data_IF_190994239656
#
_entry.id   IF_190994239656
#
_cell.length_a   1.000
_cell.length_b   1.000
_cell.length_c   1.000
_cell.angle_alpha   90.00
_cell.angle_beta   90.00
_cell.angle_gamma   90.00
#
_symmetry.space_group_name_H-M   'P 1'
#
loop_
_entity.id
_entity.type
_entity.pdbx_description
1 polymer ?
#
# COMPACT_ATOMS: atom_id res chain seq x y z
N UNK A 1 1.20 -5.85 16.56
CA UNK A 1 1.92 -7.47 16.27
C UNK A 1 3.31 -7.67 16.70
N UNK A 2 3.80 -8.63 17.23
CA UNK A 2 4.79 -9.01 17.95
C UNK A 2 5.88 -10.11 17.10
N UNK A 3 7.07 -9.96 16.69
CA UNK A 3 7.83 -11.39 16.49
C UNK A 3 9.11 -11.33 17.05
N UNK A 4 9.99 -12.31 16.94
CA UNK A 4 11.57 -12.22 17.45
C UNK A 4 12.80 -11.93 16.33
N UNK A 5 11.82 -11.97 15.48
CA UNK A 5 12.97 -11.69 13.86
C UNK A 5 12.08 -10.73 12.99
N UNK A 6 12.76 -10.40 11.95
CA UNK A 6 11.75 -9.46 10.85
C UNK A 6 10.86 -10.37 10.16
N UNK A 7 9.39 -10.07 9.83
CA UNK A 7 8.87 -10.43 9.38
C UNK A 7 8.49 -9.76 7.87
N UNK A 8 7.87 -10.91 7.04
CA UNK A 8 7.04 -10.59 5.55
C UNK A 8 5.33 -10.11 6.34
N UNK A 9 4.86 -9.42 6.06
CA UNK A 9 3.40 -9.34 6.73
C UNK A 9 2.41 -9.19 5.88
N UNK A 10 1.69 -10.05 5.83
CA UNK A 10 0.85 -10.45 4.08
C UNK A 10 -0.52 -9.71 5.04
N UNK A 11 -1.20 -8.77 4.20
CA UNK A 11 -2.45 -8.27 4.53
C UNK A 11 -3.65 -8.58 3.35
N UNK A 12 -4.54 -9.38 3.26
CA UNK A 12 -5.09 -9.64 2.60
C UNK A 12 -6.66 -9.52 2.16
N UNK A 13 -6.03 -7.88 1.55
CA UNK A 13 -6.80 -6.71 0.91
C UNK A 13 -6.28 -6.67 -0.24
N UNK A 14 -7.00 -5.93 -1.28
CA UNK A 14 -6.45 -5.71 -3.07
C UNK A 14 -6.12 -4.80 -2.26
N UNK A 15 -4.42 -4.42 -3.07
CA UNK A 15 -3.56 -3.19 -3.61
C UNK A 15 -4.33 -2.26 -4.94
N UNK A 16 -5.42 -1.66 -4.91
CA UNK A 16 -6.07 -0.57 -4.55
C UNK A 16 -5.36 0.75 -4.37
N UNK A 17 -4.94 1.56 -5.84
CA UNK A 17 -4.35 2.81 -5.43
C UNK A 17 -5.16 3.54 -3.69
N UNK A 18 -4.77 4.26 -3.45
CA UNK A 18 -4.72 4.98 -2.37
C UNK A 18 -4.80 4.73 -1.12
N UNK A 19 -3.72 3.38 -0.96
CA UNK A 19 -3.54 2.87 0.51
C UNK A 19 -1.91 3.13 0.77
N UNK A 20 -1.66 2.98 2.24
CA UNK A 20 -0.47 3.78 2.91
C UNK A 20 -0.86 2.73 4.18
N UNK A 21 1.04 2.05 4.24
CA UNK A 21 1.01 1.50 5.06
C UNK A 21 1.96 2.18 6.12
N UNK A 22 2.14 1.68 7.63
CA UNK A 22 2.50 2.40 8.72
C UNK A 22 3.11 1.44 9.56
N UNK A 23 4.26 1.20 9.93
CA UNK A 23 4.86 0.75 11.30
C UNK A 23 5.51 1.81 12.22
N UNK A 24 5.03 1.73 13.19
CA UNK A 24 5.12 2.64 14.21
C UNK A 24 5.02 4.44 13.95
N UNK A 25 3.63 4.03 13.32
CA UNK A 25 3.83 5.83 12.74
C UNK A 25 5.00 6.17 11.42
N UNK A 26 5.31 5.13 11.35
CA UNK A 26 6.48 5.50 9.78
C UNK A 26 5.87 4.80 8.67
N UNK A 27 5.49 5.89 7.38
CA UNK A 27 5.20 5.41 6.61
C UNK A 27 6.17 4.39 5.89
N UNK A 28 5.39 2.81 5.30
CA UNK A 28 6.32 1.80 4.80
C UNK A 28 5.98 1.53 3.80
N UNK A 29 7.01 1.20 2.78
CA UNK A 29 6.63 0.75 1.11
C UNK A 29 5.69 -0.62 1.64
N UNK A 30 4.21 -0.63 0.35
CA UNK A 30 3.14 -1.45 0.19
C UNK A 30 4.43 -2.44 -1.33
N UNK A 31 4.44 -3.60 -0.88
CA UNK A 31 4.83 -4.79 -1.75
C UNK A 31 3.59 -5.40 -2.35
N UNK A 32 3.12 -5.54 -3.85
CA UNK A 32 2.32 -6.72 -4.60
C UNK A 32 2.51 -7.78 -4.08
N UNK A 33 1.67 -8.62 -3.24
CA UNK A 33 1.92 -10.40 -2.99
C UNK A 33 0.55 -10.90 -3.98
N UNK A 34 0.97 -12.60 -4.10
CA UNK A 34 0.07 -12.92 -5.18
C UNK A 34 -1.04 -12.34 -6.04
N UNK A 35 -0.08 -11.65 -6.29
CA UNK A 35 -0.78 -10.68 -7.49
C UNK A 35 -1.81 -9.72 -7.08
N UNK A 36 -2.86 -9.51 -5.86
CA UNK A 36 -3.59 -8.49 -5.80
C UNK A 36 -3.37 -8.28 -4.20
N UNK A 37 -2.96 -8.87 -3.51
CA UNK A 37 -2.42 -8.43 -1.72
C UNK A 37 -1.64 -7.93 -1.90
N UNK A 38 -1.76 -6.79 -0.46
CA UNK A 38 -0.86 -6.09 0.01
C UNK A 38 0.26 -6.82 1.05
N UNK A 39 1.55 -6.54 0.84
CA UNK A 39 2.72 -6.99 1.97
C UNK A 39 3.43 -5.96 2.30
N UNK A 40 3.94 -5.83 3.85
CA UNK A 40 5.06 -4.70 3.92
C UNK A 40 6.43 -5.71 4.99
N UNK A 41 7.14 -4.99 5.21
CA UNK A 41 7.74 -5.44 6.02
C UNK A 41 8.15 -4.68 7.63
N UNK A 42 8.35 -6.13 8.52
CA UNK A 42 8.06 -5.18 9.80
C UNK A 42 9.17 -5.74 10.32
N UNK A 43 9.87 -4.74 11.42
CA UNK A 43 11.10 -5.28 12.00
C UNK A 43 11.00 -6.14 13.04
N UNK A 44 11.98 -7.16 13.74
CA UNK A 44 11.80 -7.79 14.95
C UNK A 44 11.25 -6.71 16.24
N UNK A 45 10.51 -7.15 16.87
CA UNK A 45 9.89 -6.60 18.14
C UNK A 45 8.60 -6.78 18.22
N UNK A 46 7.78 -5.95 18.89
CA UNK A 46 6.62 -5.36 18.97
C UNK A 46 6.59 -3.76 18.45
N UNK A 47 5.39 -4.13 17.75
CA UNK A 47 5.38 -2.87 16.55
C UNK A 47 3.38 -2.82 16.57
N UNK A 48 2.84 -1.79 16.12
CA UNK A 48 1.90 -0.94 15.56
C UNK A 48 2.08 -1.26 14.26
N UNK A 49 1.06 -1.87 13.28
CA UNK A 49 0.65 -1.40 12.06
C UNK A 49 -0.40 -0.95 11.76
N UNK A 50 -0.34 0.12 11.23
CA UNK A 50 -1.61 0.57 10.28
C UNK A 50 -2.00 0.49 8.94
N UNK A 51 -2.81 0.42 8.38
CA UNK A 51 -3.26 0.53 6.94
C UNK A 51 -4.08 2.19 6.56
N UNK A 52 -4.26 2.58 6.29
CA UNK A 52 -5.44 3.42 6.10
C UNK A 52 -5.41 3.73 4.28
N UNK A 53 -6.75 3.91 3.91
CA UNK A 53 -7.23 3.77 2.59
C UNK A 53 -8.06 5.39 2.41
N UNK A 54 -7.54 6.08 1.37
CA UNK A 54 -8.02 7.41 0.90
C UNK A 54 -8.85 7.25 -0.62
N UNK A 55 -10.13 7.33 -0.55
CA UNK A 55 -11.10 7.29 -2.05
C UNK A 55 -10.31 8.63 -2.78
N UNK A 56 -9.85 9.94 -2.14
CA UNK A 56 -9.44 10.81 -3.00
C UNK A 56 -8.63 10.29 -4.04
N UNK A 57 -7.24 9.92 -3.59
CA UNK A 57 -6.21 9.11 -4.63
C UNK A 57 -6.92 8.03 -5.49
N UNK A 58 -7.60 7.62 -5.61
CA UNK A 58 -8.47 6.68 -6.61
C UNK A 58 -9.04 7.45 -7.90
N UNK A 59 -9.80 8.54 -7.68
CA UNK A 59 -10.37 9.61 -8.15
C UNK A 59 -8.80 10.44 -9.09
N UNK A 60 -7.96 10.62 -8.53
CA UNK A 60 -6.38 11.62 -8.86
C UNK A 60 -5.81 10.85 -9.84
N UNK A 61 -5.71 9.57 -9.35
CA UNK A 61 -4.79 8.70 -10.31
C UNK A 61 -5.87 7.99 -11.48
N UNK A 62 -6.72 7.98 -11.30
CA UNK A 62 -8.19 7.35 -12.66
C UNK A 62 -7.77 8.44 -13.36
N UNK A 63 -8.31 10.27 -12.61
CA UNK A 63 -8.16 11.20 -13.85
C UNK A 63 -6.63 11.19 -14.36
N UNK A 64 -5.80 11.26 -13.45
CA UNK A 64 -4.14 10.93 -14.13
C UNK A 64 -4.08 9.96 -15.54
N UNK A 65 -4.58 9.00 -15.13
CA UNK A 65 -3.99 7.52 -16.30
C UNK A 65 -5.03 8.29 -17.48
N UNK A 66 -6.16 9.10 -17.26
CA UNK A 66 -7.14 9.26 -18.20
C UNK A 66 -6.69 9.87 -19.07
N UNK A 67 -6.17 11.25 -18.68
CA UNK A 67 -5.27 12.39 -18.81
C UNK A 67 -4.14 11.90 -19.94
N UNK A 68 -3.61 11.07 -19.05
CA UNK A 68 -1.83 10.18 -19.88
C UNK A 68 -2.27 9.90 -21.48
N UNK A 69 -3.81 9.22 -21.41
CA UNK A 69 -4.29 7.67 -22.26
C UNK A 69 -4.70 9.12 -23.61
N UNK A 70 -5.39 10.17 -22.88
CA UNK A 70 -6.05 10.97 -24.33
C UNK A 70 -5.08 12.12 -24.37
N UNK A 71 -3.94 12.57 -23.86
CA UNK A 71 -2.77 13.53 -24.47
C UNK A 71 -1.99 12.30 -25.01
N UNK A 72 -2.02 11.04 -25.56
CA UNK A 72 -1.13 10.78 -26.58
C UNK A 72 -1.65 10.40 -27.95
N UNK A 73 -3.12 11.49 -28.18
CA UNK A 73 -3.95 10.93 -29.38
C UNK A 73 -4.08 11.60 -30.45
N UNK A 74 -3.24 13.32 -29.73
CA UNK A 74 -2.99 14.44 -30.58
C UNK A 74 -1.27 14.85 -30.29
#
# INVERSE_FOLDING_TARGET
>A
TSSETPQFLVFSENNLPGWKAYVDGVETPIYTVGSVYMGIIVPEGEHEIEFEFTYKTIVEEFGNMMKKKVGFLF
#
